data_IF_599161203892
#
_entry.id   IF_599161203892
#
_cell.length_a   1.000
_cell.length_b   1.000
_cell.length_c   1.000
_cell.angle_alpha   90.00
_cell.angle_beta   90.00
_cell.angle_gamma   90.00
#
_symmetry.space_group_name_H-M   'P 1'
#
loop_
_entity.id
_entity.type
_entity.pdbx_description
1 polymer ?
#
# COMPACT_ATOMS: atom_id res chain seq x y z
N UNK A 1 20.93 19.34 -10.71
CA UNK A 1 20.22 18.34 -11.01
C UNK A 1 18.59 18.41 -10.79
N UNK A 2 18.12 17.75 -11.84
CA UNK A 2 16.27 17.77 -11.26
C UNK A 2 15.73 17.17 -10.48
N UNK A 3 14.58 18.38 -9.56
CA UNK A 3 13.87 17.15 -8.40
C UNK A 3 12.74 16.42 -8.83
N UNK A 4 12.67 15.06 -8.58
CA UNK A 4 11.67 14.09 -8.69
C UNK A 4 10.58 14.19 -7.64
N UNK A 5 9.43 13.65 -8.29
CA UNK A 5 8.04 13.65 -7.53
C UNK A 5 8.73 12.41 -7.00
N UNK A 6 8.18 12.13 -5.31
CA UNK A 6 8.76 10.30 -5.30
C UNK A 6 6.98 9.98 -4.50
N UNK A 7 6.92 8.46 -5.07
CA UNK A 7 6.13 7.51 -4.47
C UNK A 7 6.48 7.22 -3.09
N UNK A 8 5.68 7.10 -2.00
CA UNK A 8 6.18 6.81 -0.90
C UNK A 8 5.37 4.91 -0.62
N UNK A 9 6.10 4.17 -0.97
CA UNK A 9 5.79 2.50 0.03
C UNK A 9 5.59 2.38 0.73
N UNK A 10 5.31 1.64 1.70
CA UNK A 10 5.71 0.93 3.12
C UNK A 10 6.15 -0.08 2.77
N UNK A 11 6.98 -0.69 3.48
CA UNK A 11 7.49 -2.18 4.23
C UNK A 11 6.81 -3.39 3.99
N UNK A 12 5.72 -2.97 4.67
CA UNK A 12 4.14 -3.87 4.52
C UNK A 12 4.29 -3.59 2.71
N UNK A 13 3.54 -2.69 2.26
CA UNK A 13 3.46 -2.81 1.06
C UNK A 13 3.94 -3.50 0.11
N UNK A 14 5.52 -3.21 -0.07
CA UNK A 14 6.67 -3.82 -0.58
C UNK A 14 6.46 -5.96 0.31
N UNK A 15 6.28 -5.82 1.05
CA UNK A 15 6.16 -7.48 1.56
C UNK A 15 4.84 -8.24 0.71
N UNK A 16 3.62 -6.96 1.22
CA UNK A 16 2.56 -7.97 0.19
C UNK A 16 2.46 -8.03 -1.61
N UNK A 17 3.23 -7.04 -1.96
CA UNK A 17 3.99 -7.11 -3.47
C UNK A 17 4.37 -8.19 -3.73
N UNK A 18 5.46 -8.66 -2.61
CA UNK A 18 6.39 -10.00 -2.79
C UNK A 18 5.59 -10.90 -2.64
N UNK A 19 4.69 -11.02 -1.58
CA UNK A 19 4.37 -12.33 -1.78
C UNK A 19 2.89 -12.54 -2.53
N UNK A 20 2.34 -11.31 -3.08
CA UNK A 20 1.37 -11.77 -3.86
C UNK A 20 1.37 -11.95 -5.38
N UNK A 21 2.59 -10.71 -6.26
CA UNK A 21 3.41 -10.70 -7.26
C UNK A 21 4.20 -11.56 -7.56
N UNK A 22 5.33 -11.60 -6.75
CA UNK A 22 6.01 -12.00 -6.80
C UNK A 22 6.28 -13.57 -6.73
N UNK A 23 5.80 -14.56 -5.58
CA UNK A 23 5.59 -15.50 -5.51
C UNK A 23 4.49 -16.33 -5.58
N UNK A 24 3.22 -15.40 -6.44
CA UNK A 24 2.10 -15.83 -6.68
C UNK A 24 0.76 -16.54 -5.77
N UNK A 25 1.44 -16.26 -4.04
CA UNK A 25 0.51 -16.62 -3.02
C UNK A 25 -0.73 -16.50 -3.36
N UNK A 26 -1.92 -17.41 -2.86
CA UNK A 26 -2.91 -16.56 -2.51
C UNK A 26 -3.57 -15.80 -1.60
N UNK A 27 -4.24 -14.62 -1.55
CA UNK A 27 -4.53 -13.58 -0.62
C UNK A 27 -4.71 -14.11 0.48
N UNK A 28 -5.07 -15.11 0.78
CA UNK A 28 -5.29 -16.13 1.83
C UNK A 28 -3.93 -16.07 2.94
N UNK A 29 -3.03 -17.19 2.31
CA UNK A 29 -1.88 -17.46 2.59
C UNK A 29 -1.20 -16.16 3.03
N UNK A 30 -1.17 -15.39 1.77
CA UNK A 30 -0.29 -14.40 2.29
C UNK A 30 -0.66 -13.64 3.15
N UNK A 31 -1.92 -13.23 3.62
CA UNK A 31 -2.21 -12.33 4.72
C UNK A 31 -2.12 -13.33 5.97
N UNK A 32 -2.39 -14.70 5.74
CA UNK A 32 -1.90 -15.46 7.21
C UNK A 32 -0.35 -15.34 7.74
N UNK A 33 0.36 -15.18 6.78
CA UNK A 33 2.08 -14.79 6.59
C UNK A 33 2.35 -13.83 7.26
N UNK A 34 1.60 -12.78 6.61
CA UNK A 34 1.48 -11.08 7.62
C UNK A 34 0.63 -11.29 8.74
N UNK A 35 0.21 -11.59 9.29
CA UNK A 35 -0.66 -11.83 10.33
C UNK A 35 -1.55 -10.81 10.59
N UNK A 36 -2.17 -10.27 8.86
CA UNK A 36 -3.11 -9.89 9.11
C UNK A 36 -4.56 -10.38 8.09
N UNK A 37 -5.61 -9.73 8.50
CA UNK A 37 -6.94 -10.28 7.49
C UNK A 37 -7.08 -10.36 6.22
N UNK A 38 -7.65 -11.08 5.67
CA UNK A 38 -7.78 -11.29 4.39
C UNK A 38 -7.98 -9.73 3.48
N UNK A 39 -8.82 -9.53 4.20
CA UNK A 39 -9.67 -7.90 3.31
C UNK A 39 -8.88 -6.90 3.63
N UNK A 40 -7.81 -6.66 4.77
CA UNK A 40 -6.47 -6.12 4.89
C UNK A 40 -5.38 -6.43 3.90
N UNK A 41 -5.50 -7.35 3.79
CA UNK A 41 -3.97 -7.86 2.80
C UNK A 41 -4.38 -7.75 1.14
N UNK A 42 -5.69 -7.40 1.12
CA UNK A 42 -6.27 -7.07 0.09
C UNK A 42 -6.32 -6.00 -0.46
N UNK A 43 -6.43 -4.79 0.45
CA UNK A 43 -6.09 -3.62 0.20
C UNK A 43 -4.80 -2.79 0.45
N UNK A 44 -4.43 -3.90 1.04
CA UNK A 44 -2.81 -3.51 1.13
C UNK A 44 -1.93 -3.70 -0.32
N UNK A 45 -2.12 -4.82 -0.96
CA UNK A 45 -1.97 -5.29 -2.48
C UNK A 45 -2.63 -4.30 -3.29
N UNK A 46 -3.78 -3.69 -2.75
CA UNK A 46 -3.64 -3.12 -4.31
C UNK A 46 -3.65 -1.12 -4.22
N UNK A 47 -3.65 -0.98 -2.60
CA UNK A 47 -2.55 0.29 -2.49
C UNK A 47 -1.53 0.09 -3.21
N UNK A 48 -0.46 -1.25 -3.07
CA UNK A 48 0.98 -0.62 -3.04
C UNK A 48 1.18 -1.21 -4.85
N UNK A 49 0.12 -1.94 -5.29
CA UNK A 49 0.19 -1.74 -6.61
C UNK A 49 -0.26 -0.63 -7.52
N UNK A 50 -0.94 0.05 -6.74
CA UNK A 50 -1.34 1.59 -7.52
C UNK A 50 -0.18 2.46 -6.94
N UNK A 51 0.30 2.54 -6.09
CA UNK A 51 1.80 3.45 -5.80
C UNK A 51 2.73 2.97 -6.72
N UNK A 52 3.11 1.78 -6.89
CA UNK A 52 4.35 1.43 -8.02
C UNK A 52 3.64 1.81 -9.41
N UNK A 53 2.56 1.43 -9.88
CA UNK A 53 1.81 1.92 -11.00
C UNK A 53 2.17 3.53 -11.36
N UNK A 54 1.36 4.44 -10.41
CA UNK A 54 1.70 5.64 -10.35
C UNK A 54 3.06 6.00 -10.76
N UNK A 55 3.63 5.39 -9.63
CA UNK A 55 5.38 6.06 -9.57
C UNK A 55 5.94 5.54 -11.40
N UNK A 56 5.72 4.18 -11.72
CA UNK A 56 6.14 4.18 -13.43
C UNK A 56 5.54 5.08 -14.39
N UNK A 57 4.32 4.78 -14.02
CA UNK A 57 3.83 5.73 -15.04
C UNK A 57 4.07 7.26 -15.07
N UNK A 58 4.25 7.95 -14.50
CA UNK A 58 4.12 9.39 -13.83
C UNK A 58 5.65 9.75 -14.16
N UNK A 59 6.89 9.04 -14.43
CA UNK A 59 8.30 8.95 -13.94
C UNK A 59 8.61 9.77 -12.56
N UNK A 60 8.16 9.22 -11.46
CA UNK A 60 8.25 9.59 -9.87
C UNK A 60 9.46 8.03 -9.45
N UNK A 61 9.95 8.98 -8.48
CA UNK A 61 10.54 8.14 -7.79
C UNK A 61 10.21 7.15 -6.96
N UNK A 62 10.34 5.86 -7.09
CA UNK A 62 9.64 4.49 -5.87
C UNK A 62 10.61 4.91 -4.55
N UNK A 63 10.18 5.84 -3.37
CA UNK A 63 10.82 5.72 -2.26
C UNK A 63 10.28 4.64 -0.86
N UNK A 64 10.82 3.83 -0.54
CA UNK A 64 10.67 2.93 0.02
C UNK A 64 10.48 3.06 1.68
N UNK A 65 9.60 3.71 2.29
CA UNK A 65 9.50 3.92 3.70
C UNK A 65 8.87 3.37 4.80
N UNK A 66 9.80 3.25 6.32
CA UNK A 66 9.16 2.38 7.02
C UNK A 66 8.10 3.13 7.63
N UNK A 67 7.52 4.21 7.67
CA UNK A 67 6.35 5.01 8.35
C UNK A 67 5.31 4.26 8.52
N UNK A 68 4.44 4.14 9.11
CA UNK A 68 2.99 3.25 9.67
C UNK A 68 2.28 3.61 8.18
N UNK A 69 1.75 2.42 7.71
CA UNK A 69 0.18 3.18 7.13
C UNK A 69 -0.50 3.15 7.91
N UNK A 70 -1.28 4.25 7.84
CA UNK A 70 -2.58 4.90 8.53
C UNK A 70 -3.39 3.72 8.35
N UNK A 71 -3.58 2.96 8.52
CA UNK A 71 -4.87 1.96 8.48
C UNK A 71 -6.45 1.90 9.03
N UNK A 72 -6.35 3.60 9.27
CA UNK A 72 -7.01 4.22 10.36
C UNK A 72 -8.49 3.96 9.02
N UNK A 73 -8.18 3.65 8.22
CA UNK A 73 -9.86 3.02 7.25
C UNK A 73 -9.97 2.17 7.09
N UNK A 74 -9.53 0.85 7.97
CA UNK A 74 -10.04 -0.62 7.99
C UNK A 74 -11.78 -0.31 8.57
N UNK A 75 -12.65 -0.77 8.04
CA UNK A 75 -14.09 -0.74 9.06
C UNK A 75 -13.70 -1.07 10.29
N UNK A 76 -14.85 -0.46 11.29
CA UNK A 76 -14.59 -0.65 12.23
C UNK A 76 -15.11 -2.21 12.88
N UNK A 77 -14.56 -3.11 13.86
CA UNK A 77 -14.91 -4.47 13.94
C UNK A 77 -16.48 -4.35 14.45
N UNK A 78 -16.93 -5.29 14.19
CA UNK A 78 -18.33 -5.90 14.67
C UNK A 78 -19.00 -5.59 15.85
N UNK A 79 -18.55 -5.82 16.98
CA UNK A 79 -18.47 -6.04 18.29
C UNK A 79 -19.39 -4.07 19.12
N UNK A 80 -19.30 -3.44 18.06
CA UNK A 80 -20.23 -2.25 18.18
C UNK A 80 -21.17 -1.74 16.79
N UNK A 81 -21.92 -2.75 16.47
CA UNK A 81 -22.45 -2.21 15.10
C UNK A 81 -24.12 -2.90 15.18
N UNK A 82 -24.67 -1.92 15.15
CA UNK A 82 -26.32 -1.78 15.12
C UNK A 82 -26.48 -2.62 13.99
N UNK A 83 -27.78 -3.26 14.30
CA UNK A 83 -28.57 -3.49 12.90
C UNK A 83 -28.47 -2.63 11.79
N UNK A 84 -28.83 -0.94 12.16
CA UNK A 84 -29.52 -0.59 11.22
C UNK A 84 -27.69 0.45 10.03
N UNK A 85 -26.78 -0.35 10.86
CA UNK A 85 -25.59 0.14 9.96
C UNK A 85 -24.90 -1.11 8.81
N UNK A 86 -26.24 -2.07 9.26
CA UNK A 86 -25.88 -3.19 8.03
C UNK A 86 -26.67 -2.60 6.63
N UNK A 87 -27.28 -1.84 6.41
CA UNK A 87 -27.93 -1.38 4.83
C UNK A 87 -27.52 -0.26 4.21
N UNK A 88 -27.16 1.01 4.82
CA UNK A 88 -25.84 1.43 4.70
C UNK A 88 -25.14 1.37 3.97
N UNK A 89 -24.12 -0.06 3.72
CA UNK A 89 -23.26 -0.28 2.84
C UNK A 89 -23.58 -0.65 2.20
N UNK A 90 -24.61 -2.02 1.21
CA UNK A 90 -25.01 -2.14 0.62
C UNK A 90 -25.55 -1.19 -0.60
N UNK A 91 -25.95 0.24 -0.62
CA UNK A 91 -26.61 1.01 -1.65
C UNK A 91 -25.28 1.55 -2.51
N UNK A 92 -23.90 1.79 -2.54
CA UNK A 92 -23.15 2.24 -3.86
C UNK A 92 -22.20 1.07 -4.07
N UNK A 93 -22.66 0.54 -5.11
CA UNK A 93 -21.72 -0.26 -6.21
C UNK A 93 -20.13 -0.10 -6.03
N UNK A 94 -19.38 -0.94 -5.57
CA UNK A 94 -18.73 -1.11 -5.12
C UNK A 94 -17.36 0.07 -5.33
N UNK A 95 -17.25 0.64 -4.38
CA UNK A 95 -15.78 2.08 -4.47
C UNK A 95 -15.45 2.23 -2.72
N UNK A 96 -15.04 1.67 -2.00
CA UNK A 96 -14.63 2.60 -1.18
C UNK A 96 -12.76 1.75 -1.03
N UNK A 97 -12.00 2.61 -1.93
CA UNK A 97 -10.62 2.46 -1.63
C UNK A 97 -10.04 3.03 -3.18
N UNK A 98 -10.57 4.38 -3.44
CA UNK A 98 -9.10 5.45 -3.79
C UNK A 98 -8.39 5.55 -2.88
N UNK A 99 -7.25 4.72 -2.63
CA UNK A 99 -6.51 4.73 -2.02
C UNK A 99 -5.21 5.81 -2.15
N UNK A 100 -4.90 7.16 -1.50
CA UNK A 100 -4.27 8.42 -2.62
C UNK A 100 -2.93 7.92 -1.75
N UNK A 101 -2.13 7.99 -3.21
CA UNK A 101 -0.81 7.68 -3.11
C UNK A 101 -0.51 9.01 -2.99
N UNK A 102 0.75 8.97 -1.51
CA UNK A 102 0.95 9.63 -0.61
C UNK A 102 2.21 10.23 -1.62
N UNK A 103 2.64 10.97 -2.14
CA UNK A 103 3.34 11.76 -2.77
C UNK A 103 4.20 12.45 -2.11
N UNK A 104 5.46 12.65 -2.19
CA UNK A 104 6.31 13.41 -1.21
C UNK A 104 7.43 13.95 -2.24
N UNK A 105 8.20 15.25 -2.32
CA UNK A 105 9.11 15.48 -2.59
C UNK A 105 10.42 15.40 -1.77
N UNK A 106 11.18 14.67 -2.69
CA UNK A 106 12.45 13.98 -2.14
C UNK A 106 14.05 14.00 -3.20
N UNK A 107 14.35 14.64 -2.74
CA UNK A 107 15.90 15.00 -3.16
C UNK A 107 17.17 13.55 -2.97
N UNK A 108 17.21 13.04 -4.14
CA UNK A 108 17.75 11.56 -4.27
C UNK A 108 19.30 12.42 -4.59
N UNK A 109 19.53 12.12 -3.01
CA UNK A 109 21.39 12.15 -2.86
C UNK A 109 21.88 10.90 -3.45
N UNK A 110 22.89 10.58 -4.12
CA UNK A 110 23.63 9.67 -4.37
C UNK A 110 24.11 9.04 -3.56
N UNK A 111 24.10 7.70 -3.13
CA UNK A 111 24.89 6.75 -2.39
C UNK A 111 26.55 6.90 -3.05
N UNK A 112 27.54 7.68 -2.50
CA UNK A 112 29.40 7.60 -2.74
C UNK A 112 29.35 6.27 -2.63
N UNK A 113 29.60 6.10 -4.08
CA UNK A 113 30.65 4.81 -4.54
C UNK A 113 31.49 4.90 -3.33
N UNK A 114 31.43 3.43 -3.12
CA UNK A 114 32.94 2.91 -2.38
C UNK A 114 34.16 2.50 -3.86
N UNK A 115 34.39 3.62 -4.15
CA UNK A 115 36.02 3.50 -4.67
C UNK A 115 37.18 3.61 -3.95
N UNK A 116 37.55 2.39 -3.53
CA UNK A 116 38.68 2.26 -2.72
C UNK A 116 39.53 0.79 -2.88
N UNK A 117 40.16 1.13 -4.07
CA UNK A 117 41.65 0.25 -4.59
C UNK A 117 41.84 -1.19 -4.54
#
# INVERSE_FOLDING_TARGET
MSELKAAVLNEDGIEALRLADAEGLEHTAAAHLMGISRPTFSRLVSHARTTVATALTEGMALKIDGGGVDLVHACRPKTELNSQDCQQIRRRRGFCGRASVVSQDVGVMPEEGVDDA
#
